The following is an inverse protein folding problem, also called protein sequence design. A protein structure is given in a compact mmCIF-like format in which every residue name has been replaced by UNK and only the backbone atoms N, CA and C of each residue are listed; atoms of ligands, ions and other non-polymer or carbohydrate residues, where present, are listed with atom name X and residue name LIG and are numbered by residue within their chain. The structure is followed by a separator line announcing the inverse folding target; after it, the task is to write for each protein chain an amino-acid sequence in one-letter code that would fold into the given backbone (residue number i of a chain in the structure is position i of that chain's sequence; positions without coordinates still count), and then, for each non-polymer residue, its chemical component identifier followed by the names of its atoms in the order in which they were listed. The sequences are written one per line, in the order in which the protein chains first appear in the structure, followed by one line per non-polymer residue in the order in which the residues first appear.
data_IF_017340202192
#
_entry.id   IF_017340202192
#
_cell.length_a   1.000
_cell.length_b   1.000
_cell.length_c   1.000
_cell.angle_alpha   90.00
_cell.angle_beta   90.00
_cell.angle_gamma   90.00
#
_symmetry.space_group_name_H-M   'P 1'
#
loop_
_entity.id
_entity.type
_entity.pdbx_description
1 polymer ?
#
# COMPACT_ATOMS: atom_id res chain seq x y z
N UNK A 1 -1.45 -10.75 17.64
CA UNK A 1 -0.54 -9.76 17.44
C UNK A 1 -1.19 -7.78 17.65
N UNK A 2 -0.61 -7.39 18.22
CA UNK A 2 -0.88 -5.85 18.88
C UNK A 2 -1.12 -5.07 17.66
N UNK A 3 -1.62 -4.31 17.99
CA UNK A 3 -2.16 -3.17 16.89
C UNK A 3 -1.23 -2.20 16.27
N UNK A 4 -0.07 -2.20 17.35
CA UNK A 4 1.17 -1.38 16.41
C UNK A 4 1.81 -2.74 15.46
N UNK A 5 2.12 -3.73 15.53
CA UNK A 5 2.45 -4.52 14.75
C UNK A 5 1.69 -4.88 13.63
N UNK A 6 0.39 -4.79 13.44
CA UNK A 6 -0.40 -4.77 12.62
C UNK A 6 -0.59 -3.44 11.42
N UNK A 7 -0.30 -2.45 12.28
CA UNK A 7 -0.08 -1.07 11.35
C UNK A 7 1.00 -1.31 10.70
N UNK A 8 2.17 -1.63 11.15
CA UNK A 8 3.84 -1.86 10.82
C UNK A 8 3.18 -2.38 9.27
N UNK A 9 3.11 -3.83 9.89
CA UNK A 9 2.82 -4.83 8.39
C UNK A 9 2.36 -4.27 7.49
N UNK A 10 1.17 -3.34 7.73
CA UNK A 10 0.00 -2.57 6.87
C UNK A 10 1.02 -1.67 6.38
N UNK A 11 1.75 -0.74 6.60
CA UNK A 11 2.63 0.09 6.16
C UNK A 11 3.71 -0.52 4.78
N UNK A 12 4.11 -1.75 5.26
CA UNK A 12 5.05 -2.24 4.28
C UNK A 12 4.34 -2.82 3.08
N UNK A 13 3.13 -3.27 3.54
CA UNK A 13 2.33 -4.21 2.25
C UNK A 13 1.91 -3.23 1.54
N UNK A 14 1.67 -2.15 2.14
CA UNK A 14 1.01 -0.56 1.02
C UNK A 14 2.36 -0.19 0.33
N UNK A 15 3.49 0.04 0.72
CA UNK A 15 5.04 0.53 0.46
C UNK A 15 5.12 -0.70 -0.69
N UNK A 16 4.87 -1.95 -0.45
CA UNK A 16 5.11 -3.26 -1.16
C UNK A 16 4.64 -3.29 -2.55
N UNK A 17 3.34 -3.29 -2.37
CA UNK A 17 2.11 -3.04 -3.74
C UNK A 17 2.27 -1.86 -4.42
N UNK A 18 2.62 -0.41 -3.64
CA UNK A 18 2.95 0.29 -4.47
C UNK A 18 4.27 0.35 -5.57
N UNK A 19 5.14 -0.07 -5.06
CA UNK A 19 6.36 -0.64 -5.76
C UNK A 19 6.47 -1.40 -7.09
N UNK A 20 5.54 -2.83 -6.50
CA UNK A 20 5.39 -3.25 -7.78
C UNK A 20 4.33 -2.59 -8.52
N UNK A 21 3.71 -1.32 -8.61
CA UNK A 21 2.78 -0.79 -9.13
C UNK A 21 3.69 0.14 -10.29
N UNK A 22 5.06 0.35 -10.19
CA UNK A 22 5.65 1.10 -10.54
C UNK A 22 5.29 2.32 -10.24
N UNK A 23 4.82 2.63 -8.64
CA UNK A 23 4.21 3.99 -7.94
C UNK A 23 5.60 4.72 -6.75
N UNK A 24 6.64 5.38 -7.00
CA UNK A 24 7.30 5.91 -6.05
C UNK A 24 6.88 6.80 -4.75
N UNK A 25 5.65 5.40 -3.87
CA UNK A 25 4.90 6.47 -3.00
C UNK A 25 6.22 6.97 -1.81
N UNK A 26 7.53 6.59 -1.83
CA UNK A 26 8.17 6.99 -0.48
C UNK A 26 8.54 8.49 -1.18
N UNK A 27 8.74 9.04 -2.80
CA UNK A 27 8.74 10.28 -3.25
C UNK A 27 7.59 11.05 -2.88
N UNK A 28 6.40 10.69 -3.32
CA UNK A 28 5.20 11.46 -3.17
C UNK A 28 4.66 11.80 -1.84
N UNK A 29 5.66 10.90 -0.67
CA UNK A 29 5.23 11.54 0.48
C UNK A 29 6.40 12.46 0.80
N UNK A 30 7.51 12.35 0.26
CA UNK A 30 8.38 13.39 1.05
C UNK A 30 8.45 14.67 0.09
N UNK A 31 7.67 14.56 -1.31
CA UNK A 31 7.39 15.72 -1.55
C UNK A 31 6.12 17.26 -1.38
N UNK A 32 5.51 16.07 -0.33
CA UNK A 32 4.23 17.17 0.85
C UNK A 32 4.44 16.31 1.86
N UNK A 33 4.97 16.04 3.11
CA UNK A 33 5.20 15.54 3.97
C UNK A 33 3.51 15.47 4.97
N UNK A 34 3.03 16.69 4.79
CA UNK A 34 2.30 17.34 5.72
C UNK A 34 0.81 16.50 4.82
N UNK A 35 0.17 17.06 3.51
CA UNK A 35 -0.57 16.60 2.67
C UNK A 35 -0.61 15.23 2.69
N UNK A 36 1.11 14.48 2.32
CA UNK A 36 0.84 13.02 1.82
C UNK A 36 1.04 12.23 2.50
N UNK A 37 1.45 12.52 3.83
CA UNK A 37 1.81 11.65 5.47
C UNK A 37 0.35 11.27 5.64
N UNK A 38 -0.75 12.02 5.33
CA UNK A 38 -1.67 11.73 6.13
C UNK A 38 -2.36 10.79 5.39
N UNK A 39 -2.37 11.28 3.92
CA UNK A 39 -3.09 10.14 2.93
C UNK A 39 -2.82 8.92 2.68
N UNK A 40 -1.16 8.99 3.42
CA UNK A 40 -0.71 7.31 3.81
C UNK A 40 -1.34 6.56 4.78
N UNK A 41 -1.03 7.34 5.85
CA UNK A 41 -1.87 7.06 7.20
C UNK A 41 -3.24 6.40 6.97
N UNK A 42 -4.11 7.56 6.31
CA UNK A 42 -5.37 6.77 6.05
C UNK A 42 -5.23 5.27 4.76
N UNK A 43 -4.56 5.43 4.02
CA UNK A 43 -3.75 4.13 3.42
C UNK A 43 -3.58 2.60 3.78
N UNK A 44 -2.90 3.31 5.19
CA UNK A 44 -2.30 2.25 6.48
C UNK A 44 -3.54 1.36 6.50
N UNK A 45 -4.13 2.60 7.92
CA UNK A 45 -5.57 2.27 8.28
C UNK A 45 -6.34 1.58 7.26
N UNK A 46 -6.98 1.83 6.40
CA UNK A 46 -7.84 0.82 5.55
C UNK A 46 -7.20 -0.31 4.76
N UNK A 47 -5.65 -0.57 4.88
CA UNK A 47 -4.65 -1.73 4.83
C UNK A 47 -5.25 -3.01 5.95
N UNK A 48 -5.29 -1.82 6.83
CA UNK A 48 -5.17 -2.93 8.79
C UNK A 48 -6.61 -3.27 8.59
N UNK A 49 -7.53 -3.24 7.77
CA UNK A 49 -9.07 -3.59 7.90
C UNK A 49 -9.06 -4.88 6.62
N UNK A 50 -8.19 -4.86 5.71
CA UNK A 50 -7.94 -5.97 4.78
C UNK A 50 -8.33 -7.45 5.74
N UNK A 51 -9.38 -8.59 4.97
CA UNK A 51 -9.05 -9.96 5.61
C UNK A 51 -8.00 -10.81 4.91
N UNK A 52 -6.96 -10.36 3.81
CA UNK A 52 -6.52 -11.13 2.97
C UNK A 52 -5.25 -10.19 3.07
N UNK A 53 -4.34 -9.80 4.23
CA UNK A 53 -3.09 -9.00 4.16
C UNK A 53 -1.88 -10.58 3.82
N UNK A 54 -2.20 -11.65 3.96
CA UNK A 54 -1.39 -12.73 4.34
C UNK A 54 -1.27 -13.03 2.60
N UNK A 55 -2.46 -13.06 1.73
CA UNK A 55 -2.46 -13.17 0.58
C UNK A 55 -1.59 -12.33 -0.35
N UNK A 56 -1.79 -11.24 0.29
CA UNK A 56 -1.17 -10.04 -0.18
C UNK A 56 0.34 -9.95 0.31
N UNK A 57 0.98 -10.33 0.93
CA UNK A 57 2.43 -10.94 1.76
C UNK A 57 3.09 -11.62 0.43
N UNK A 58 1.87 -12.75 0.55
CA UNK A 58 2.19 -14.01 -0.72
C UNK A 58 2.55 -13.60 -1.84
N UNK A 59 1.69 -12.53 -2.53
CA UNK A 59 1.71 -11.88 -3.66
C UNK A 59 2.56 -11.36 -4.16
N UNK A 60 3.43 -10.97 -3.39
CA UNK A 60 4.12 -9.67 -3.15
C UNK A 60 5.61 -10.70 -3.16
N UNK A 61 5.77 -11.55 -2.58
CA UNK A 61 7.11 -12.36 -2.55
C UNK A 61 7.34 -13.27 -3.68
N UNK A 62 6.13 -13.41 -4.44
CA UNK A 62 5.89 -14.10 -5.48
C UNK A 62 6.10 -13.25 -7.02
N UNK A 63 5.95 -12.31 -6.54
CA UNK A 63 5.74 -11.23 -8.12
C UNK A 63 6.66 -9.94 -7.72
N UNK A 64 7.58 -9.42 -9.07
CA UNK A 64 8.17 -8.09 -9.10
C UNK A 64 7.52 -6.88 -9.43
N UNK A 65 6.38 -7.09 -10.21
CA UNK A 65 6.18 -6.02 -10.70
C UNK A 65 4.35 -6.68 -11.13
N UNK A 66 3.42 -5.89 -11.16
CA UNK A 66 2.23 -5.63 -11.24
C UNK A 66 1.32 -5.08 -12.33
N UNK A 67 0.46 -5.26 -13.37
CA UNK A 67 -0.26 -4.45 -14.10
C UNK A 67 -1.26 -3.91 -12.84
N UNK A 68 -1.95 -4.17 -12.31
CA UNK A 68 -2.83 -3.42 -11.47
C UNK A 68 -2.53 -4.52 -10.00
N UNK A 69 -3.14 -3.75 -8.88
CA UNK A 69 -3.17 -4.02 -7.59
C UNK A 69 -4.50 -5.43 -7.53
N UNK A 70 -4.18 -6.77 -6.92
CA UNK A 70 -5.45 -7.21 -6.63
C UNK A 70 -6.65 -7.09 -6.39
N UNK A 71 -7.80 -7.64 -7.24
CA UNK A 71 -9.24 -7.07 -6.82
C UNK A 71 -9.46 -7.18 -5.02
N UNK A 72 -8.70 -7.85 -4.37
CA UNK A 72 -8.70 -7.55 -2.38
C UNK A 72 -7.90 -6.69 -2.23
N UNK A 73 -7.28 -6.11 -3.04
CA UNK A 73 -6.83 -5.11 -2.18
C UNK A 73 -7.81 -3.91 -2.01
N UNK A 74 -7.74 -3.26 -0.83
CA UNK A 74 -8.54 -2.34 -0.37
C UNK A 74 -8.07 -0.53 -0.57
N UNK A 75 -6.72 -0.67 -1.25
CA UNK A 75 -6.03 0.37 -1.81
C UNK A 75 -6.28 0.66 -2.79
N UNK A 76 -7.03 -0.32 -4.28
CA UNK A 76 -6.57 -0.48 -5.15
C UNK A 76 -7.01 0.40 -6.17
N UNK A 77 -8.05 1.15 -5.69
CA UNK A 77 -8.80 2.63 -6.82
C UNK A 77 -7.64 3.55 -5.95
N UNK A 78 -7.04 3.50 -5.14
CA UNK A 78 -6.12 4.81 -4.35
C UNK A 78 -4.95 4.52 -5.47
N UNK A 79 -4.28 3.46 -5.32
CA UNK A 79 -2.86 2.97 -6.30
C UNK A 79 -3.31 3.36 -7.75
N UNK A 80 -4.47 2.99 -8.29
CA UNK A 80 -4.19 3.53 -9.68
C UNK A 80 -4.63 4.74 -10.12
N UNK A 81 -5.32 5.99 -8.92
CA UNK A 81 -5.06 6.85 -8.84
C UNK A 81 -3.58 7.79 -9.22
N UNK A 82 -2.54 7.17 -7.80
CA UNK A 82 -1.49 7.34 -7.73
C UNK A 82 -0.76 7.12 -9.36
N UNK A 83 -1.01 6.05 -10.19
CA UNK A 83 -0.13 5.70 -11.11
C UNK A 83 -0.46 6.38 -12.64
N UNK A 84 -1.36 7.06 -12.35
CA UNK A 84 -1.93 7.76 -13.62
C UNK A 84 -2.21 9.18 -13.61
N UNK A 85 -1.33 9.45 -12.56
CA UNK A 85 -1.22 10.96 -12.35
C UNK A 85 0.55 11.22 -12.59
#
# INVERSE_FOLDING_TARGET
MGLFAKLGRSSDLVQGMASRLGIDYGGIVAADPQAQGQKYMRAVLRCSTCRNQDGCSDLQRETTELAEAPSYCRNAQLLAHLRGG
#
